data_IF_281781229205
#
_entry.id   IF_281781229205
#
_cell.length_a   1.000
_cell.length_b   1.000
_cell.length_c   1.000
_cell.angle_alpha   90.00
_cell.angle_beta   90.00
_cell.angle_gamma   90.00
#
_symmetry.space_group_name_H-M   'P 1'
#
loop_
_entity.id
_entity.type
_entity.pdbx_description
1 polymer ?
#
# COMPACT_ATOMS: atom_id res chain seq x y z
N UNK A 1 -31.92 35.42 -22.38
CA UNK A 1 -30.73 35.49 -21.51
C UNK A 1 -30.17 34.32 -21.05
N UNK A 2 -29.72 33.88 -21.92
CA UNK A 2 -28.86 32.34 -21.51
C UNK A 2 -27.80 32.38 -20.83
N UNK A 3 -27.75 32.57 -19.02
CA UNK A 3 -26.72 32.55 -18.53
C UNK A 3 -25.89 31.23 -18.68
N UNK A 4 -24.51 31.40 -19.40
CA UNK A 4 -23.60 30.32 -19.73
C UNK A 4 -22.96 29.68 -18.30
N UNK A 5 -22.99 29.13 -17.71
CA UNK A 5 -22.99 28.38 -16.58
C UNK A 5 -21.54 28.10 -16.98
N UNK A 6 -20.05 28.82 -16.14
CA UNK A 6 -18.54 28.71 -16.85
C UNK A 6 -18.50 27.74 -15.39
N UNK A 7 -18.68 26.53 -15.73
CA UNK A 7 -18.13 25.26 -14.87
C UNK A 7 -16.56 25.68 -14.76
N UNK A 8 -15.92 26.35 -13.71
CA UNK A 8 -14.59 26.59 -13.25
C UNK A 8 -13.66 25.32 -13.12
N UNK A 9 -12.85 25.00 -14.41
CA UNK A 9 -12.34 23.44 -14.45
C UNK A 9 -10.93 23.40 -13.81
N UNK A 10 -11.37 23.85 -12.41
CA UNK A 10 -10.33 23.73 -11.45
C UNK A 10 -10.26 23.14 -10.23
N UNK A 11 -11.41 22.36 -10.43
CA UNK A 11 -11.79 21.61 -8.97
C UNK A 11 -12.00 19.66 -9.36
N UNK A 12 -11.09 19.05 -8.50
CA UNK A 12 -11.16 18.12 -8.54
C UNK A 12 -10.06 17.61 -10.00
N UNK A 13 -8.75 17.20 -9.08
CA UNK A 13 -7.77 16.45 -9.79
C UNK A 13 -8.35 15.64 -8.84
N UNK A 14 -9.18 14.62 -9.99
CA UNK A 14 -9.94 13.44 -9.64
C UNK A 14 -8.92 12.70 -10.02
N UNK A 15 -7.86 11.92 -8.43
CA UNK A 15 -6.67 11.17 -9.32
C UNK A 15 -7.70 9.37 -9.56
N UNK A 16 -7.70 9.25 -10.75
CA UNK A 16 -8.38 8.37 -11.25
C UNK A 16 -7.86 6.87 -10.60
N UNK A 17 -8.41 5.95 -11.15
CA UNK A 17 -7.97 4.25 -10.79
C UNK A 17 -6.39 4.05 -11.72
N UNK A 18 -6.63 4.59 -12.46
CA UNK A 18 -5.06 4.25 -13.33
C UNK A 18 -4.24 5.37 -12.90
N UNK A 19 -4.19 6.52 -12.62
CA UNK A 19 -3.27 7.38 -12.53
C UNK A 19 -2.85 6.91 -10.72
N UNK A 20 -3.31 6.51 -9.88
CA UNK A 20 -3.09 5.86 -8.77
C UNK A 20 -2.45 4.75 -9.04
N UNK A 21 -2.55 3.88 -9.92
CA UNK A 21 -1.64 2.64 -10.47
C UNK A 21 -0.56 2.73 -11.10
N UNK A 22 -0.27 3.62 -12.03
CA UNK A 22 0.72 5.03 -12.32
C UNK A 22 1.87 5.08 -10.99
N UNK A 23 0.85 5.41 -10.15
CA UNK A 23 1.92 6.42 -8.91
C UNK A 23 2.22 5.18 -8.17
N UNK A 24 1.71 3.92 -7.92
CA UNK A 24 2.07 2.49 -7.05
C UNK A 24 3.23 2.07 -8.12
N UNK A 25 2.99 1.68 -9.29
CA UNK A 25 4.04 1.01 -10.08
C UNK A 25 5.83 1.91 -10.36
N UNK A 26 5.86 3.67 -10.18
CA UNK A 26 6.63 4.54 -10.13
C UNK A 26 7.16 4.32 -8.96
N UNK A 27 6.72 4.01 -7.56
CA UNK A 27 6.56 4.29 -6.21
C UNK A 27 7.85 2.84 -6.00
N UNK A 28 7.87 1.66 -6.59
CA UNK A 28 8.07 0.58 -6.47
C UNK A 28 9.26 0.59 -7.83
N UNK A 29 9.38 1.39 -8.71
CA UNK A 29 10.51 1.90 -9.41
C UNK A 29 10.16 0.75 -11.06
N UNK A 30 9.09 0.18 -11.07
CA UNK A 30 9.18 -0.61 -12.30
C UNK A 30 8.55 0.13 -13.43
N UNK A 31 8.91 -0.16 -14.54
CA UNK A 31 8.93 -0.29 -16.12
C UNK A 31 7.31 -0.81 -15.98
N UNK A 32 6.79 0.27 -17.69
CA UNK A 32 5.08 -0.24 -18.14
C UNK A 32 5.38 -1.93 -18.24
N UNK A 33 6.83 -2.23 -18.83
CA UNK A 33 7.07 -3.92 -19.47
C UNK A 33 6.49 -4.96 -18.15
N UNK A 34 7.66 -4.34 -17.14
CA UNK A 34 8.13 -5.08 -15.61
C UNK A 34 6.55 -5.23 -15.14
N UNK A 35 5.88 -4.49 -14.61
CA UNK A 35 4.81 -4.39 -14.15
C UNK A 35 3.45 -4.82 -14.57
N UNK A 36 4.12 -5.00 -16.14
CA UNK A 36 2.79 -6.08 -16.75
C UNK A 36 2.73 -7.33 -16.72
N UNK A 37 3.85 -7.51 -17.02
CA UNK A 37 4.19 -9.03 -16.70
C UNK A 37 4.38 -10.10 -15.54
N UNK A 38 3.80 -9.13 -14.33
CA UNK A 38 3.57 -9.52 -13.05
C UNK A 38 2.28 -10.34 -13.20
N UNK A 39 1.58 -9.48 -14.41
CA UNK A 39 -0.53 -9.74 -14.28
C UNK A 39 0.05 -10.66 -15.46
N UNK A 40 0.96 -11.50 -16.20
CA UNK A 40 1.37 -11.90 -17.53
C UNK A 40 0.59 -11.24 -18.72
N UNK A 41 0.28 -10.14 -18.28
CA UNK A 41 0.08 -8.78 -19.79
C UNK A 41 0.83 -8.41 -20.53
N UNK A 42 0.63 -7.58 -21.63
CA UNK A 42 1.61 -7.09 -22.47
C UNK A 42 1.33 -5.17 -21.56
N UNK A 43 2.40 -4.49 -22.39
CA UNK A 43 2.72 -3.19 -22.04
C UNK A 43 1.41 -2.64 -22.57
N UNK A 44 1.33 -2.62 -23.72
CA UNK A 44 -0.71 -2.16 -24.00
C UNK A 44 -1.51 -2.12 -23.05
N UNK A 45 -1.92 -3.16 -22.64
CA UNK A 45 -2.51 -3.50 -21.32
C UNK A 45 -2.48 -2.83 -20.30
N UNK A 46 -1.33 -2.47 -19.75
CA UNK A 46 -1.02 -1.74 -18.99
C UNK A 46 -1.12 -0.37 -19.16
N UNK A 47 -0.82 0.55 -20.15
CA UNK A 47 -1.08 1.38 -21.09
C UNK A 47 -2.52 2.11 -21.13
N UNK A 48 -3.57 1.24 -21.25
CA UNK A 48 -4.88 1.05 -20.80
C UNK A 48 -5.56 1.15 -19.73
N UNK A 49 -4.92 0.66 -18.60
CA UNK A 49 -5.05 0.90 -17.45
C UNK A 49 -4.90 2.34 -16.73
N UNK A 50 -3.26 2.87 -17.12
CA UNK A 50 -3.39 4.07 -16.68
C UNK A 50 -3.98 5.03 -17.50
N UNK A 51 -4.09 4.52 -18.19
CA UNK A 51 -4.67 6.29 -19.11
C UNK A 51 -6.57 5.99 -18.72
N UNK A 52 -7.30 5.14 -18.36
CA UNK A 52 -8.30 4.43 -17.57
C UNK A 52 -9.42 4.45 -18.40
N UNK A 53 -8.70 4.41 -20.00
CA UNK A 53 -8.98 3.40 -21.35
C UNK A 53 -9.78 2.36 -20.92
N UNK A 54 -9.24 1.25 -19.77
CA UNK A 54 -10.02 0.29 -19.17
C UNK A 54 -9.72 0.07 -18.10
N UNK A 55 -10.74 -0.58 -17.40
CA UNK A 55 -10.69 -0.87 -15.85
C UNK A 55 -9.43 -2.48 -15.58
N UNK A 56 -8.11 -2.19 -14.90
CA UNK A 56 -7.87 -3.31 -14.38
C UNK A 56 -8.43 -4.46 -13.82
N UNK A 57 -8.43 -5.73 -14.08
CA UNK A 57 -9.04 -7.09 -13.65
C UNK A 57 -8.60 -7.13 -12.11
N UNK A 58 -9.51 -7.57 -11.77
CA UNK A 58 -9.21 -7.93 -9.89
C UNK A 58 -8.18 -9.21 -9.79
N UNK A 59 -8.01 -10.11 -11.17
CA UNK A 59 -6.27 -10.86 -11.07
C UNK A 59 -5.36 -10.12 -11.08
N UNK A 60 -5.38 -9.29 -12.13
CA UNK A 60 -3.85 -8.66 -12.30
C UNK A 60 -4.21 -7.46 -10.76
N UNK A 61 -4.74 -7.23 -10.06
CA UNK A 61 -4.79 -6.35 -8.60
C UNK A 61 -3.95 -7.04 -7.89
N UNK A 62 -4.76 -7.93 -7.70
CA UNK A 62 -4.39 -9.34 -6.73
C UNK A 62 -3.03 -9.73 -6.78
N UNK A 63 -2.74 -9.78 -8.21
CA UNK A 63 -0.96 -10.27 -8.56
C UNK A 63 0.02 -9.18 -7.87
N UNK A 64 -0.66 -7.89 -8.41
CA UNK A 64 0.62 -6.55 -7.71
C UNK A 64 0.47 -6.62 -6.29
N UNK A 65 -0.50 -6.89 -5.51
CA UNK A 65 -0.52 -7.27 -3.77
C UNK A 65 1.10 -7.45 -3.35
N UNK A 66 1.21 -8.62 -4.18
CA UNK A 66 2.52 -9.98 -3.95
C UNK A 66 4.11 -8.87 -3.90
N UNK A 67 3.96 -7.80 -5.15
CA UNK A 67 5.50 -7.05 -4.65
C UNK A 67 4.93 -5.92 -3.99
N UNK A 68 4.09 -5.42 -3.01
CA UNK A 68 4.07 -4.75 -2.29
C UNK A 68 2.77 -3.00 -2.70
N UNK A 69 2.38 -3.55 -3.95
CA UNK A 69 1.06 -2.66 -4.32
C UNK A 69 0.16 -2.22 -3.54
N UNK A 70 -0.53 -1.06 -3.38
CA UNK A 70 -1.46 -0.85 -2.15
C UNK A 70 -2.58 -0.86 -3.00
N UNK A 71 -3.51 -2.10 -2.91
CA UNK A 71 -4.38 -2.21 -3.53
C UNK A 71 -5.66 -1.29 -2.73
N UNK A 72 -5.56 -0.71 -1.70
CA UNK A 72 -6.38 -0.20 -1.08
C UNK A 72 -6.29 1.35 -1.73
N UNK A 73 -5.19 2.04 -1.67
CA UNK A 73 -5.03 3.18 -2.38
C UNK A 73 -5.51 3.05 -3.87
N UNK A 74 -4.80 2.16 -4.66
CA UNK A 74 -5.33 2.40 -6.13
C UNK A 74 -6.64 2.12 -6.30
N UNK A 75 -7.54 1.25 -5.47
CA UNK A 75 -9.18 1.73 -5.65
C UNK A 75 -9.95 2.42 -5.58
N UNK A 76 -9.54 3.16 -4.23
CA UNK A 76 -10.34 3.95 -3.00
C UNK A 76 -9.98 5.18 -3.27
N UNK A 77 -8.32 5.25 -3.10
CA UNK A 77 -7.60 7.01 -3.46
C UNK A 77 -6.96 7.12 -1.41
N UNK A 78 -7.41 6.60 -0.83
CA UNK A 78 -7.08 6.26 0.94
C UNK A 78 -5.74 5.50 0.58
N UNK A 79 -4.79 5.95 1.08
CA UNK A 79 -3.54 5.24 1.66
C UNK A 79 -3.52 5.00 3.15
N UNK A 80 -3.94 3.17 3.03
CA UNK A 80 -3.24 2.74 4.52
C UNK A 80 -2.16 3.32 5.82
N UNK A 81 -3.04 4.34 6.49
CA UNK A 81 -1.79 4.79 7.12
C UNK A 81 -0.68 3.64 7.75
N UNK A 82 0.63 3.99 7.20
CA UNK A 82 1.72 3.48 7.46
C UNK A 82 2.05 2.43 9.04
N UNK A 83 0.94 2.69 10.00
CA UNK A 83 1.17 1.94 10.92
C UNK A 83 0.04 1.00 11.22
N UNK A 84 -0.54 0.32 10.31
CA UNK A 84 -1.41 -0.96 10.31
C UNK A 84 -0.31 -1.76 9.76
N UNK A 85 0.48 -2.43 9.52
CA UNK A 85 1.25 -3.46 8.90
C UNK A 85 1.86 -4.04 10.68
N UNK A 86 0.87 -4.01 11.07
CA UNK A 86 0.96 -5.75 12.17
C UNK A 86 1.25 -7.01 11.63
N UNK A 87 1.90 -7.24 10.91
CA UNK A 87 2.06 -8.33 9.81
C UNK A 87 2.98 -9.23 10.76
N UNK A 88 3.89 -8.80 11.83
CA UNK A 88 4.60 -9.10 13.12
C UNK A 88 3.34 -8.85 13.73
N UNK A 89 3.25 -10.27 14.49
CA UNK A 89 2.13 -10.32 15.94
C UNK A 89 3.13 -9.92 16.85
N UNK A 90 3.06 -9.20 17.26
CA UNK A 90 4.42 -8.54 18.67
C UNK A 90 3.78 -9.10 19.91
N UNK A 91 4.54 -9.07 20.76
CA UNK A 91 4.35 -8.48 22.31
C UNK A 91 3.44 -7.61 22.97
N UNK A 92 3.52 -6.74 21.90
CA UNK A 92 2.57 -5.61 22.11
C UNK A 92 1.41 -5.66 22.00
N UNK A 93 0.67 -6.62 20.79
CA UNK A 93 -0.51 -6.66 20.13
C UNK A 93 -1.22 -7.59 21.80
N UNK A 94 -0.24 -8.74 22.34
CA UNK A 94 -0.79 -9.28 23.07
C UNK A 94 -1.51 -8.34 24.64
N UNK A 95 -0.28 -7.16 25.21
CA UNK A 95 -0.32 -6.59 26.20
C UNK A 95 -1.39 -5.29 25.40
N UNK A 96 -1.89 -4.86 24.09
CA UNK A 96 -2.76 -4.42 24.22
C UNK A 96 -4.44 -5.38 24.23
N UNK A 97 -4.53 -6.40 23.62
CA UNK A 97 -5.57 -7.46 24.01
C UNK A 97 -6.21 -7.71 24.94
N UNK A 98 -4.93 -7.84 25.83
CA UNK A 98 -5.07 -7.59 27.36
C UNK A 98 -6.15 -6.49 28.01
N UNK A 99 -5.10 -5.34 27.83
CA UNK A 99 -5.86 -4.03 28.30
C UNK A 99 -7.59 -4.16 27.75
N UNK A 100 -7.54 -4.58 26.40
CA UNK A 100 -9.02 -3.84 26.04
C UNK A 100 -9.56 -5.17 26.87
N UNK A 101 -9.40 -6.49 26.87
CA UNK A 101 -10.16 -7.25 27.54
C UNK A 101 -10.65 -6.96 28.97
N UNK A 102 -9.95 -5.99 29.97
CA UNK A 102 -9.40 -5.68 31.36
C UNK A 102 -10.96 -4.28 30.96
N UNK A 103 -10.83 -3.79 30.11
CA UNK A 103 -11.78 -2.50 29.91
C UNK A 103 -12.79 -2.43 29.80
N UNK A 104 -13.28 -3.83 29.10
CA UNK A 104 -14.71 -4.79 28.82
C UNK A 104 -14.97 -4.68 30.42
N UNK A 105 -14.54 -4.92 31.35
CA UNK A 105 -15.21 -5.54 32.28
C UNK A 105 -15.55 -4.42 32.97
N UNK A 106 -14.74 -3.31 33.11
CA UNK A 106 -15.45 -1.96 34.15
C UNK A 106 -16.86 -1.90 33.94
N UNK A 107 -17.63 -1.45 35.08
CA UNK A 107 -18.48 -0.46 34.58
C UNK A 107 -18.35 0.95 34.43
N UNK A 108 -19.03 1.88 34.01
CA UNK A 108 -19.20 2.99 33.35
C UNK A 108 -18.27 3.80 34.42
N UNK A 109 -18.31 4.25 35.47
CA UNK A 109 -17.97 4.96 36.50
C UNK A 109 -16.34 4.44 36.59
N UNK A 110 -15.81 3.14 36.30
CA UNK A 110 -14.69 2.93 36.20
C UNK A 110 -13.76 3.17 34.32
N UNK A 111 -14.89 3.10 33.94
CA UNK A 111 -14.11 3.56 32.11
C UNK A 111 -14.20 4.69 32.36
N UNK A 112 -14.68 5.36 32.56
CA UNK A 112 -15.15 7.71 32.74
C UNK A 112 -13.12 7.18 33.15
N UNK A 113 -13.39 6.67 34.71
CA UNK A 113 -11.94 7.31 35.50
C UNK A 113 -10.49 6.76 34.72
N UNK A 114 -10.50 5.97 34.02
CA UNK A 114 -9.42 5.31 33.18
C UNK A 114 -9.24 6.39 32.32
N UNK A 115 -10.36 6.31 31.15
CA UNK A 115 -10.33 7.59 30.32
C UNK A 115 -9.34 8.78 30.72
N UNK A 116 -10.39 9.26 31.84
CA UNK A 116 -9.75 10.35 32.88
C UNK A 116 -8.37 10.90 32.81
N UNK A 117 -8.14 9.37 33.54
CA UNK A 117 -6.40 9.15 33.80
C UNK A 117 -5.26 9.34 32.21
N UNK A 118 -6.09 8.43 31.32
CA UNK A 118 -5.37 8.71 30.12
C UNK A 118 -5.17 9.91 29.71
N UNK A 119 -6.55 10.49 29.42
CA UNK A 119 -6.51 11.99 28.88
C UNK A 119 -5.25 12.99 29.64
N UNK A 120 -5.55 12.27 31.04
CA UNK A 120 -4.44 13.51 32.19
C UNK A 120 -2.99 12.73 31.47
N UNK A 121 -2.69 11.52 31.57
CA UNK A 121 -1.01 11.80 31.23
C UNK A 121 -1.39 12.06 29.91
N UNK A 122 -1.75 11.79 28.71
CA UNK A 122 -1.89 12.36 27.41
C UNK A 122 -1.68 14.11 27.65
N UNK A 123 -1.95 14.89 28.65
CA UNK A 123 -2.24 16.25 28.33
C UNK A 123 -1.11 16.22 29.16
N UNK A 124 -0.53 15.59 30.47
CA UNK A 124 0.98 15.57 30.25
C UNK A 124 2.15 15.10 29.70
N UNK A 125 2.66 16.15 28.49
CA UNK A 125 3.87 15.76 27.79
C UNK A 125 4.75 15.13 28.36
N UNK A 126 5.00 14.03 29.68
CA UNK A 126 6.16 13.66 30.28
C UNK A 126 6.08 11.96 29.56
N UNK A 127 4.75 11.34 29.88
CA UNK A 127 4.50 10.10 29.56
C UNK A 127 4.10 9.78 28.09
N UNK A 128 3.73 10.72 26.93
CA UNK A 128 4.02 10.35 25.65
C UNK A 128 5.15 9.50 25.02
N UNK A 129 5.42 8.83 24.10
CA UNK A 129 6.79 8.96 23.37
C UNK A 129 6.72 10.09 22.83
N UNK A 130 7.18 11.10 23.47
CA UNK A 130 7.72 12.42 22.69
C UNK A 130 8.40 11.60 21.20
N UNK A 131 7.85 11.42 20.46
CA UNK A 131 8.81 11.94 19.04
C UNK A 131 8.92 13.51 19.24
N UNK A 132 10.76 13.50 19.42
CA UNK A 132 11.15 14.45 18.82
C UNK A 132 10.54 14.04 16.79
N UNK A 133 10.07 14.90 16.76
CA UNK A 133 10.15 14.98 15.01
C UNK A 133 11.15 14.68 14.70
N UNK A 134 11.29 12.95 14.02
CA UNK A 134 12.64 12.37 13.95
C UNK A 134 12.24 12.63 12.39
N UNK A 135 12.97 13.54 11.95
CA UNK A 135 13.25 14.16 10.40
C UNK A 135 13.81 13.24 9.95
N UNK A 136 12.37 12.53 9.07
CA UNK A 136 12.35 10.72 9.04
C UNK A 136 13.82 10.18 8.93
N UNK A 137 14.06 9.16 10.33
CA UNK A 137 15.47 8.89 10.56
C UNK A 137 16.24 8.40 9.13
N UNK A 138 16.59 8.65 8.13
CA UNK A 138 17.14 8.65 6.98
C UNK A 138 16.92 6.80 7.24
N UNK A 139 16.49 5.68 6.42
CA UNK A 139 16.72 4.80 6.35
C UNK A 139 17.75 4.14 6.83
N UNK A 140 18.89 3.81 7.46
CA UNK A 140 20.05 3.54 7.30
C UNK A 140 20.20 2.48 6.19
N UNK A 141 21.09 2.83 5.52
CA UNK A 141 21.33 2.40 3.90
C UNK A 141 21.07 0.71 4.08
N UNK A 142 21.37 0.04 4.90
CA UNK A 142 21.65 -1.24 5.12
C UNK A 142 19.79 -1.77 5.29
N UNK A 143 19.02 -0.76 6.43
CA UNK A 143 17.15 -1.21 5.99
C UNK A 143 16.60 -0.94 5.07
N UNK A 144 17.29 0.31 4.25
CA UNK A 144 16.57 0.40 3.20
C UNK A 144 17.04 -0.31 2.35
N UNK A 145 18.06 -0.80 2.00
CA UNK A 145 18.88 -1.88 1.59
C UNK A 145 18.09 -3.30 1.60
N UNK A 146 17.77 -3.68 2.88
CA UNK A 146 17.51 -4.79 2.99
C UNK A 146 15.90 -5.11 2.43
N UNK A 147 14.71 -3.56 2.25
CA UNK A 147 13.70 -3.66 1.79
C UNK A 147 14.01 -3.93 0.16
N UNK A 148 15.16 -2.56 -0.09
CA UNK A 148 15.18 -2.97 -1.62
C UNK A 148 15.61 -4.25 -2.04
N UNK A 149 16.65 -5.00 -1.16
CA UNK A 149 16.90 -6.55 -1.51
C UNK A 149 15.77 -7.65 -1.36
N UNK A 150 14.92 -7.44 -0.36
CA UNK A 150 13.67 -8.60 -0.69
C UNK A 150 12.97 -7.63 -2.01
N UNK A 151 12.93 -6.82 -2.04
CA UNK A 151 11.95 -6.59 -3.32
C UNK A 151 12.29 -6.60 -4.42
N UNK A 152 14.33 -6.37 -4.32
CA UNK A 152 14.87 -6.30 -5.87
C UNK A 152 14.66 -8.23 -5.56
N UNK A 153 14.86 -9.37 -4.89
CA UNK A 153 14.75 -10.66 -4.60
C UNK A 153 13.45 -10.85 -5.19
N UNK A 154 12.47 -10.89 -4.76
CA UNK A 154 10.96 -10.44 -5.41
C UNK A 154 10.41 -10.72 -6.44
N UNK A 155 11.06 -9.35 -7.29
CA UNK A 155 11.16 -8.69 -8.60
C UNK A 155 12.11 -10.05 -9.47
N UNK A 156 13.32 -9.84 -9.10
CA UNK A 156 14.27 -11.19 -9.57
C UNK A 156 13.87 -12.64 -9.73
N UNK A 157 13.02 -12.57 -8.69
CA UNK A 157 11.95 -13.94 -8.85
C UNK A 157 10.96 -13.95 -8.90
N UNK A 158 10.45 -13.09 -9.85
CA UNK A 158 9.16 -12.99 -10.63
C UNK A 158 9.44 -13.04 -11.83
N UNK A 159 10.91 -12.25 -12.65
CA UNK A 159 11.44 -11.97 -13.51
C UNK A 159 11.88 -13.39 -13.99
N UNK A 160 12.57 -14.04 -13.11
CA UNK A 160 13.03 -15.67 -13.56
C UNK A 160 12.07 -16.20 -13.96
N UNK A 161 10.63 -16.47 -13.42
CA UNK A 161 9.85 -17.19 -13.31
C UNK A 161 8.75 -16.69 -14.78
N UNK A 162 8.92 -15.94 -14.73
CA UNK A 162 8.37 -14.89 -15.85
C UNK A 162 9.19 -15.61 -17.54
N UNK A 163 10.75 -15.67 -17.02
CA UNK A 163 11.76 -16.10 -18.10
C UNK A 163 11.48 -17.54 -18.41
N UNK A 164 11.23 -18.69 -17.14
CA UNK A 164 10.88 -19.86 -17.41
C UNK A 164 9.94 -20.25 -17.90
N UNK A 165 8.89 -19.20 -17.75
CA UNK A 165 7.34 -19.66 -18.23
C UNK A 165 7.59 -18.87 -20.04
N UNK A 166 8.43 -18.12 -19.91
CA UNK A 166 8.28 -17.63 -21.22
C UNK A 166 8.99 -18.74 -22.35
N UNK A 167 10.14 -19.27 -21.74
CA UNK A 167 10.97 -20.43 -22.40
C UNK A 167 10.01 -21.59 -22.61
N UNK A 168 9.48 -22.04 -21.43
CA UNK A 168 8.08 -23.08 -21.88
C UNK A 168 7.21 -23.09 -22.79
N UNK A 169 6.57 -21.42 -22.96
CA UNK A 169 6.02 -21.73 -24.10
C UNK A 169 6.37 -21.41 -25.20
N UNK A 170 7.74 -20.77 -25.68
CA UNK A 170 8.63 -20.56 -26.79
C UNK A 170 8.90 -22.27 -27.02
N UNK A 171 9.32 -23.26 -26.19
CA UNK A 171 9.56 -24.59 -26.43
C UNK A 171 8.33 -25.24 -26.54
N UNK A 172 6.94 -25.06 -26.51
CA UNK A 172 5.76 -25.08 -26.69
C UNK A 172 4.96 -25.43 -27.93
N UNK A 173 5.88 -24.14 -28.32
CA UNK A 173 5.31 -23.57 -29.65
C UNK A 173 6.31 -23.73 -30.98
N UNK A 174 7.34 -24.42 -30.86
CA UNK A 174 8.22 -24.96 -31.52
C UNK A 174 8.53 -26.61 -31.79
N UNK A 175 6.73 -27.02 -31.13
CA UNK A 175 7.12 -28.29 -31.49
C UNK A 175 5.84 -29.12 -32.09
N UNK A 176 4.88 -27.87 -32.90
CA UNK A 176 3.81 -27.79 -33.58
C UNK A 176 4.00 -27.83 -35.31
#
# INVERSE_FOLDING_TARGET
>A
MATKVHVNKKWVQMETVGKRLREERLRIGLSQDEFAAIGQLGRKTLAFYESDERAPDTSFLLALRSIGVDIVYVLTGERLEAGRQSDTRSETDAEEAELVAIYRQLNETGKATLQSFIGSVLNQAVMLKTGTPQRAKRLPENRRAALDERMAENVDRAMAEIERVRAERAAKDGKK
#
